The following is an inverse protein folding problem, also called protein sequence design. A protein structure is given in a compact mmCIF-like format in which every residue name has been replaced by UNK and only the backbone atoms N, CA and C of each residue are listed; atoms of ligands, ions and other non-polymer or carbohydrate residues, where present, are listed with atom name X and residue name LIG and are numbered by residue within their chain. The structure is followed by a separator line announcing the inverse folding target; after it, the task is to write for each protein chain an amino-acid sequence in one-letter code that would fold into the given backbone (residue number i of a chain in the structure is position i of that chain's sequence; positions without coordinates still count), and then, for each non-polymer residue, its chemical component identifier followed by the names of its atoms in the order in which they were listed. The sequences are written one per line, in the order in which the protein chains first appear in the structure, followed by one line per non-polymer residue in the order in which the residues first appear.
data_IF_040462682116
#
_entry.id   IF_040462682116
#
_cell.length_a   1.000
_cell.length_b   1.000
_cell.length_c   1.000
_cell.angle_alpha   90.00
_cell.angle_beta   90.00
_cell.angle_gamma   90.00
#
_symmetry.space_group_name_H-M   'P 1'
#
loop_
_entity.id
_entity.type
_entity.pdbx_description
1 polymer ?
#
# COMPACT_ATOMS: atom_id res chain seq x y z
N UNK A 1 -11.06 -54.83 -53.28
CA UNK A 1 -11.28 -53.25 -53.42
C UNK A 1 -9.81 -52.92 -53.41
N UNK A 2 -9.08 -52.20 -54.04
CA UNK A 2 -7.67 -51.47 -53.39
C UNK A 2 -7.70 -50.51 -53.76
N UNK A 3 -7.38 -49.55 -52.91
CA UNK A 3 -7.57 -47.87 -51.85
C UNK A 3 -6.29 -47.45 -52.95
N UNK A 4 -6.94 -46.46 -53.78
CA UNK A 4 -5.71 -45.44 -54.46
C UNK A 4 -4.79 -44.67 -54.12
N UNK A 5 -3.26 -44.74 -54.35
CA UNK A 5 -2.91 -43.91 -53.98
C UNK A 5 -3.02 -42.70 -53.43
N UNK A 6 -3.79 -41.82 -54.19
CA UNK A 6 -4.35 -40.23 -54.03
C UNK A 6 -5.13 -40.57 -52.65
N UNK A 7 -6.14 -41.61 -52.40
CA UNK A 7 -6.77 -41.51 -51.42
C UNK A 7 -6.15 -41.62 -50.23
N UNK A 8 -5.37 -41.93 -49.84
CA UNK A 8 -3.90 -42.05 -48.87
C UNK A 8 -3.27 -40.98 -48.39
N UNK A 9 -3.05 -40.16 -49.93
CA UNK A 9 -2.21 -38.79 -49.38
C UNK A 9 -3.52 -37.92 -49.04
N UNK A 10 -4.84 -37.89 -49.40
CA UNK A 10 -5.95 -37.09 -48.97
C UNK A 10 -6.08 -37.22 -46.93
N UNK A 11 -6.31 -38.56 -47.19
CA UNK A 11 -6.51 -38.59 -45.32
C UNK A 11 -4.63 -38.20 -44.80
N UNK A 12 -4.03 -38.49 -44.84
CA UNK A 12 -2.50 -37.91 -44.66
C UNK A 12 -2.69 -36.26 -44.40
N UNK A 13 -2.86 -35.89 -45.72
CA UNK A 13 -2.90 -34.55 -45.22
C UNK A 13 -4.03 -33.60 -44.23
N UNK A 14 -5.34 -34.74 -44.27
CA UNK A 14 -6.05 -34.09 -42.40
C UNK A 14 -5.68 -34.05 -41.51
N UNK A 15 -4.74 -35.46 -40.77
CA UNK A 15 -4.77 -35.97 -40.01
C UNK A 15 -3.39 -34.90 -39.27
N UNK A 16 -2.37 -33.95 -40.64
CA UNK A 16 -1.45 -33.19 -39.98
C UNK A 16 -1.99 -31.81 -39.99
N UNK A 17 -3.23 -31.69 -40.43
CA UNK A 17 -3.62 -30.11 -40.14
C UNK A 17 -4.40 -29.73 -38.88
N UNK A 18 -4.95 -31.79 -38.42
CA UNK A 18 -5.22 -31.28 -36.62
C UNK A 18 -4.40 -31.43 -35.96
N UNK A 19 -3.29 -31.90 -36.05
CA UNK A 19 -2.40 -31.58 -35.18
C UNK A 19 -1.29 -30.54 -34.95
N UNK A 20 -1.68 -29.41 -35.89
CA UNK A 20 -1.19 -28.34 -36.30
C UNK A 20 -1.82 -27.26 -35.57
N UNK A 21 -3.14 -27.48 -35.11
CA UNK A 21 -4.53 -26.69 -34.56
C UNK A 21 -4.42 -26.80 -33.18
N UNK A 22 -4.12 -27.46 -32.56
CA UNK A 22 -4.08 -28.33 -31.27
C UNK A 22 -3.58 -27.55 -30.06
N UNK A 23 -2.05 -26.82 -30.40
CA UNK A 23 -0.93 -26.27 -29.69
C UNK A 23 -1.33 -25.20 -29.06
N UNK A 24 -2.40 -24.29 -29.35
CA UNK A 24 -2.45 -22.73 -28.91
C UNK A 24 -3.68 -22.00 -28.03
N UNK A 25 -4.83 -23.28 -27.46
CA UNK A 25 -5.34 -22.79 -26.88
C UNK A 25 -5.29 -23.66 -25.49
N UNK A 26 -4.23 -23.38 -24.92
CA UNK A 26 -3.96 -23.55 -23.41
C UNK A 26 -4.60 -22.75 -22.85
N UNK A 27 -5.92 -22.58 -22.43
CA UNK A 27 -6.74 -21.37 -21.82
C UNK A 27 -5.18 -20.81 -20.43
N UNK A 28 -5.13 -19.35 -20.74
CA UNK A 28 -4.60 -19.08 -19.67
C UNK A 28 -5.20 -19.31 -18.32
N UNK A 29 -4.57 -19.92 -17.71
CA UNK A 29 -4.90 -20.31 -16.66
C UNK A 29 -5.16 -19.17 -16.09
N UNK A 30 -6.33 -18.99 -15.12
CA UNK A 30 -6.64 -17.44 -14.77
C UNK A 30 -5.77 -16.91 -13.39
N UNK A 31 -4.65 -16.32 -14.61
CA UNK A 31 -3.90 -15.78 -13.40
C UNK A 31 -4.25 -14.81 -12.57
N UNK A 32 -3.58 -15.11 -11.22
CA UNK A 32 -4.15 -14.29 -10.12
C UNK A 32 -3.59 -13.04 -10.38
N UNK A 33 -4.58 -11.61 -10.63
CA UNK A 33 -4.48 -10.76 -10.99
C UNK A 33 -3.28 -9.81 -9.62
N UNK A 34 -2.18 -9.71 -10.27
CA UNK A 34 -1.44 -8.39 -9.31
C UNK A 34 -2.06 -7.48 -8.63
N UNK A 35 -1.93 -7.19 -7.40
CA UNK A 35 -2.35 -6.69 -6.31
C UNK A 35 -1.51 -5.31 -6.03
N UNK A 36 -1.85 -4.23 -5.93
CA UNK A 36 -0.81 -3.14 -5.00
C UNK A 36 -1.71 -2.96 -3.92
N UNK A 37 -1.14 -2.92 -2.40
CA UNK A 37 -2.37 -2.10 -1.52
C UNK A 37 -1.26 -1.16 -0.88
N UNK A 38 -1.65 0.21 -0.72
CA UNK A 38 -0.93 1.51 -0.21
C UNK A 38 -1.61 1.70 1.10
N UNK A 39 -0.51 1.74 2.36
CA UNK A 39 -1.15 2.31 3.69
C UNK A 39 -0.49 3.39 3.98
N UNK A 40 -1.30 4.68 3.64
CA UNK A 40 -0.60 5.88 4.22
C UNK A 40 -1.00 5.92 5.22
N UNK A 41 0.65 6.73 6.28
CA UNK A 41 1.07 7.02 7.89
C UNK A 41 0.54 8.43 7.64
N UNK A 42 -0.84 8.95 7.88
CA UNK A 42 -0.90 10.35 8.48
C UNK A 42 -0.50 10.94 9.85
N UNK A 43 0.47 11.83 9.33
CA UNK A 43 1.14 12.90 10.70
C UNK A 43 2.75 12.41 10.62
N UNK A 44 3.67 11.70 9.61
CA UNK A 44 4.39 12.04 10.12
C UNK A 44 5.07 10.91 10.92
N UNK A 45 5.10 9.30 10.74
CA UNK A 45 5.41 8.51 11.52
C UNK A 45 7.00 8.76 11.69
N UNK A 46 7.12 8.27 13.26
CA UNK A 46 8.88 8.23 13.59
C UNK A 46 9.55 7.31 13.13
N UNK A 47 10.03 7.49 11.66
CA UNK A 47 10.40 6.06 11.31
C UNK A 47 12.17 6.16 11.98
N UNK A 48 12.93 6.64 12.86
CA UNK A 48 14.01 6.42 13.62
C UNK A 48 13.33 5.05 14.70
N UNK A 49 12.63 5.40 15.14
CA UNK A 49 12.03 4.58 15.99
C UNK A 49 10.89 3.47 15.37
N UNK A 50 10.80 3.53 14.35
CA UNK A 50 9.70 2.30 13.57
C UNK A 50 11.06 0.92 13.37
N UNK A 51 12.19 1.79 12.63
CA UNK A 51 13.55 1.36 12.06
C UNK A 51 14.94 1.59 13.04
N UNK A 52 14.88 1.04 14.30
CA UNK A 52 15.75 1.46 15.37
C UNK A 52 17.40 1.44 15.04
N UNK A 53 17.93 2.69 14.66
CA UNK A 53 19.68 2.52 14.29
C UNK A 53 19.92 2.25 15.52
N UNK A 54 19.78 1.13 16.26
CA UNK A 54 20.73 0.47 17.54
C UNK A 54 22.15 0.62 17.47
N UNK A 55 23.14 0.23 16.53
CA UNK A 55 24.13 0.12 15.77
C UNK A 55 24.68 1.87 16.02
N UNK A 56 23.86 2.87 16.65
CA UNK A 56 24.23 4.50 16.22
C UNK A 56 24.23 4.78 17.73
N UNK A 57 25.29 5.44 18.50
CA UNK A 57 25.51 5.80 19.58
C UNK A 57 25.02 7.48 19.55
N UNK A 58 24.47 8.29 18.35
CA UNK A 58 24.33 9.50 18.18
C UNK A 58 22.46 9.14 18.43
N UNK A 59 22.04 8.15 18.02
CA UNK A 59 20.53 7.94 18.16
C UNK A 59 20.37 7.99 19.63
N UNK A 60 21.06 7.34 20.21
CA UNK A 60 21.12 7.79 21.59
C UNK A 60 21.17 8.67 22.64
N UNK A 61 21.77 9.47 22.26
CA UNK A 61 22.55 10.44 22.63
C UNK A 61 21.42 12.01 22.30
N UNK A 62 21.00 11.64 21.55
CA UNK A 62 20.23 12.69 20.78
C UNK A 62 18.47 12.71 21.18
N UNK A 63 18.10 11.17 21.33
CA UNK A 63 16.78 10.66 22.36
C UNK A 63 16.73 10.25 23.39
N UNK A 64 17.38 11.07 24.64
CA UNK A 64 17.49 10.62 25.88
C UNK A 64 16.29 9.90 26.99
N UNK A 65 15.12 10.07 26.28
CA UNK A 65 13.46 9.71 27.00
C UNK A 65 13.03 8.99 25.88
N UNK A 66 13.20 9.00 24.80
CA UNK A 66 11.91 7.87 23.83
C UNK A 66 12.82 7.18 22.77
N UNK A 67 14.54 6.84 22.83
CA UNK A 67 15.12 5.88 22.69
C UNK A 67 14.64 4.64 22.61
N UNK A 68 14.44 3.92 21.75
CA UNK A 68 14.57 2.39 21.91
C UNK A 68 15.54 1.60 22.50
N UNK A 69 15.76 1.07 23.34
CA UNK A 69 16.38 0.53 24.26
C UNK A 69 17.32 -0.74 23.14
N UNK A 70 18.64 -1.07 23.31
CA UNK A 70 19.38 -1.78 22.40
C UNK A 70 18.73 -3.67 22.21
N UNK A 71 18.64 -4.09 21.20
CA UNK A 71 18.06 -5.68 21.60
C UNK A 71 18.73 -6.55 22.56
N UNK A 72 18.36 -7.33 22.99
CA UNK A 72 18.81 -8.06 24.17
C UNK A 72 18.42 -7.71 25.40
N UNK A 73 17.56 -6.37 25.85
CA UNK A 73 17.37 -5.93 26.93
C UNK A 73 15.74 -5.99 26.92
N UNK A 74 15.28 -5.74 28.04
CA UNK A 74 13.97 -5.77 28.22
C UNK A 74 13.23 -4.60 27.59
N UNK A 75 11.91 -5.19 26.87
CA UNK A 75 11.67 -4.29 25.97
C UNK A 75 12.40 -3.55 24.58
N UNK A 76 13.54 -3.87 24.35
CA UNK A 76 14.70 -3.01 23.51
C UNK A 76 14.11 -3.57 22.12
N UNK A 77 14.96 -3.21 21.47
CA UNK A 77 14.54 -3.30 19.59
C UNK A 77 14.48 -4.65 19.24
N UNK A 78 13.79 -5.35 18.16
CA UNK A 78 14.30 -6.39 17.48
C UNK A 78 15.29 -6.53 16.91
N UNK A 79 16.28 -7.31 16.87
CA UNK A 79 17.23 -6.99 15.70
C UNK A 79 17.10 -7.53 14.46
N UNK A 80 17.07 -6.63 13.45
CA UNK A 80 16.60 -7.41 12.35
C UNK A 80 18.21 -7.44 11.84
N UNK A 81 19.18 -6.31 12.00
CA UNK A 81 20.80 -7.02 11.60
C UNK A 81 21.73 -6.66 12.36
N UNK A 82 22.92 -6.29 12.35
CA UNK A 82 23.77 -5.83 13.13
C UNK A 82 23.90 -4.48 13.16
N UNK A 83 23.19 -3.52 12.96
CA UNK A 83 23.03 -1.85 12.61
C UNK A 83 21.41 -1.46 13.06
N UNK A 84 20.49 -2.67 12.78
CA UNK A 84 19.18 -1.80 13.12
C UNK A 84 18.02 -2.92 13.25
N UNK A 85 17.37 -2.86 14.23
CA UNK A 85 16.20 -3.12 14.78
C UNK A 85 14.95 -2.40 14.70
N UNK A 86 13.67 -3.59 14.75
CA UNK A 86 12.46 -3.18 15.20
C UNK A 86 11.92 -2.86 15.64
N UNK A 87 10.96 -1.79 15.91
CA UNK A 87 10.28 -1.30 17.09
C UNK A 87 9.89 -2.40 18.07
N UNK A 88 9.46 -2.69 19.40
CA UNK A 88 8.94 -3.90 20.00
C UNK A 88 7.53 -3.65 19.68
N UNK A 89 6.44 -3.03 19.45
CA UNK A 89 5.45 -3.09 19.55
C UNK A 89 5.04 -3.99 18.13
N UNK A 90 5.95 -3.79 17.13
CA UNK A 90 5.86 -4.58 16.02
C UNK A 90 6.34 -5.59 15.43
N UNK A 91 6.41 -6.87 16.90
CA UNK A 91 6.61 -7.86 16.75
C UNK A 91 6.23 -9.04 15.94
N UNK A 92 4.77 -8.43 15.96
CA UNK A 92 3.80 -9.42 14.65
C UNK A 92 4.38 -9.39 12.85
N UNK A 93 5.14 -8.33 13.22
CA UNK A 93 5.90 -8.66 11.77
C UNK A 93 7.05 -9.27 11.45
N UNK A 94 7.64 -9.58 12.81
CA UNK A 94 8.95 -10.75 12.45
C UNK A 94 8.70 -11.79 11.28
N UNK A 95 7.77 -12.91 11.54
CA UNK A 95 7.43 -13.85 10.53
C UNK A 95 7.94 -13.21 9.27
N UNK A 96 7.30 -12.09 8.75
CA UNK A 96 7.43 -11.77 7.49
C UNK A 96 8.35 -11.44 7.35
N UNK A 97 9.50 -10.67 7.95
CA UNK A 97 11.14 -10.17 8.00
C UNK A 97 11.55 -11.95 7.78
N UNK A 98 11.42 -12.95 8.71
CA UNK A 98 12.20 -13.94 8.92
C UNK A 98 11.91 -15.00 7.54
N UNK A 99 10.65 -14.90 7.12
CA UNK A 99 9.97 -15.18 5.60
C UNK A 99 10.56 -14.35 4.18
N UNK A 100 11.64 -13.25 4.10
CA UNK A 100 11.71 -12.13 3.64
C UNK A 100 10.90 -11.83 2.56
N UNK A 101 9.66 -11.96 3.25
CA UNK A 101 8.69 -11.08 2.94
C UNK A 101 8.03 -9.54 3.14
N UNK A 102 9.24 -9.16 4.15
CA UNK A 102 8.84 -7.72 4.60
C UNK A 102 10.72 -6.82 4.17
N UNK A 103 10.77 -6.23 3.44
CA UNK A 103 11.88 -5.20 3.30
C UNK A 103 11.27 -3.46 3.54
N UNK A 104 12.41 -2.96 4.36
CA UNK A 104 12.60 -1.86 4.67
C UNK A 104 13.49 -1.13 3.67
N UNK A 105 13.07 0.42 3.49
CA UNK A 105 13.93 1.37 2.74
C UNK A 105 13.63 2.59 3.75
N UNK A 106 15.43 2.55 4.39
CA UNK A 106 15.70 3.72 5.51
C UNK A 106 16.00 5.20 4.50
N UNK A 107 15.84 6.21 5.52
CA UNK A 107 16.34 7.72 4.78
C UNK A 107 15.67 7.93 3.36
N UNK A 108 14.24 7.35 3.10
CA UNK A 108 13.79 7.58 2.03
C UNK A 108 12.26 8.63 2.52
N UNK A 109 12.23 9.38 1.49
CA UNK A 109 11.07 10.19 1.12
C UNK A 109 11.04 11.05 0.07
N UNK A 110 10.25 12.56 0.53
CA UNK A 110 9.89 13.08 -0.68
C UNK A 110 10.75 14.01 -0.95
N UNK A 111 11.54 14.61 -2.00
CA UNK A 111 12.69 15.38 -2.37
C UNK A 111 12.34 16.87 -1.86
N UNK A 112 10.90 17.11 -1.82
CA UNK A 112 10.70 18.59 -1.49
C UNK A 112 11.06 18.15 0.11
N UNK A 113 11.24 19.69 0.56
CA UNK A 113 11.92 20.16 1.98
C UNK A 113 10.47 20.47 2.51
N UNK A 114 9.53 20.14 2.31
CA UNK A 114 8.09 21.11 3.21
C UNK A 114 8.08 20.03 4.54
N UNK A 115 7.63 21.18 5.77
CA UNK A 115 7.01 20.27 7.00
C UNK A 115 5.76 20.25 7.04
N UNK A 116 4.96 20.98 5.88
CA UNK A 116 3.44 20.93 5.90
C UNK A 116 2.68 19.61 5.67
N UNK A 117 1.89 18.91 6.40
CA UNK A 117 1.30 18.03 6.62
C UNK A 117 0.89 18.34 5.27
N UNK A 118 -0.42 19.07 4.80
CA UNK A 118 -1.34 19.06 3.69
C UNK A 118 -0.01 19.27 2.40
N UNK A 119 0.81 20.02 2.06
CA UNK A 119 2.07 20.15 0.99
C UNK A 119 2.45 18.83 0.65
N UNK A 120 2.93 18.19 1.88
CA UNK A 120 3.15 16.72 1.89
C UNK A 120 3.06 15.92 1.81
N UNK A 121 1.43 15.36 2.27
CA UNK A 121 0.53 14.51 1.35
C UNK A 121 0.14 14.76 0.62
N UNK A 122 -0.02 15.88 -0.27
CA UNK A 122 -0.71 16.10 -1.82
C UNK A 122 0.91 15.41 -2.64
N UNK A 123 1.77 16.35 -2.42
CA UNK A 123 3.27 16.09 -3.08
C UNK A 123 3.69 14.02 -2.81
N UNK A 124 3.11 13.43 -1.77
CA UNK A 124 3.12 11.57 -2.23
C UNK A 124 1.86 11.33 -2.57
N UNK A 125 0.77 11.82 -2.25
CA UNK A 125 -0.45 10.85 -3.57
C UNK A 125 -0.51 11.43 -4.80
N UNK A 126 0.02 12.79 -5.06
CA UNK A 126 -0.10 13.35 -6.51
C UNK A 126 1.17 12.36 -7.29
N UNK A 127 2.23 12.10 -6.39
CA UNK A 127 3.50 11.57 -7.06
C UNK A 127 4.21 12.66 -7.87
N UNK A 128 4.22 13.99 -7.56
CA UNK A 128 4.58 15.25 -7.81
C UNK A 128 5.41 16.00 -6.61
N UNK A 129 6.31 16.21 -6.50
CA UNK A 129 6.65 16.68 -5.27
C UNK A 129 7.20 17.77 -5.77
N UNK A 130 6.58 19.16 -4.88
CA UNK A 130 6.69 20.56 -5.17
C UNK A 130 5.37 21.04 -5.97
N UNK A 131 4.61 20.45 -6.65
CA UNK A 131 3.41 20.82 -7.29
C UNK A 131 2.42 20.66 -6.83
N UNK A 132 1.82 21.73 -6.77
CA UNK A 132 0.83 22.22 -6.02
C UNK A 132 -0.73 21.85 -6.59
N UNK A 133 -0.45 21.70 -8.42
CA UNK A 133 -1.30 22.19 -9.22
C UNK A 133 -1.86 20.75 -9.69
N UNK A 134 -1.14 19.67 -9.54
CA UNK A 134 -1.59 18.26 -9.56
C UNK A 134 -3.13 17.98 -9.22
N UNK A 135 -3.96 17.93 -10.16
CA UNK A 135 -5.35 17.06 -9.42
C UNK A 135 -5.07 16.06 -9.40
N UNK A 136 -4.90 15.39 -9.95
CA UNK A 136 -4.57 13.71 -10.09
C UNK A 136 -4.11 12.97 -9.25
N UNK A 137 -4.29 11.71 -8.49
CA UNK A 137 -3.66 11.11 -7.83
C UNK A 137 -2.50 10.19 -9.05
N UNK A 138 -1.33 9.62 -8.44
CA UNK A 138 -0.40 8.51 -8.77
C UNK A 138 -0.94 7.26 -8.83
N UNK A 139 -2.26 6.75 -8.50
CA UNK A 139 -2.52 5.78 -8.33
C UNK A 139 -3.65 5.67 -9.66
N UNK A 140 -4.39 6.59 -9.42
CA UNK A 140 -5.11 6.70 -10.50
C UNK A 140 -4.87 6.64 -11.82
N UNK A 141 -3.64 7.25 -12.10
CA UNK A 141 -2.71 7.17 -13.68
C UNK A 141 -2.32 5.57 -13.70
N UNK A 142 -1.95 5.45 -13.02
CA UNK A 142 -1.47 3.97 -12.35
C UNK A 142 -2.49 2.85 -12.66
N UNK A 143 -3.99 3.01 -12.46
CA UNK A 143 -4.83 2.41 -12.85
C UNK A 143 -5.30 2.46 -14.27
N UNK A 144 -5.27 3.38 -14.62
CA UNK A 144 -5.13 3.81 -16.12
C UNK A 144 -4.62 3.07 -16.72
N UNK A 145 -3.15 2.72 -16.79
CA UNK A 145 -2.07 2.02 -17.75
C UNK A 145 -2.22 0.35 -17.17
N UNK A 146 -3.54 0.15 -16.33
CA UNK A 146 -3.22 -1.40 -16.19
C UNK A 146 -3.81 -2.00 -16.98
N UNK A 147 -3.30 -3.03 -17.79
CA UNK A 147 -3.61 -3.71 -18.76
C UNK A 147 -5.13 -4.38 -18.25
N UNK A 148 -6.01 -4.82 -19.43
CA UNK A 148 -7.10 -5.46 -18.49
C UNK A 148 -8.42 -4.25 -17.81
N UNK A 149 -7.97 -3.30 -17.55
CA UNK A 149 -9.09 -2.38 -16.74
C UNK A 149 -10.33 -2.09 -17.42
N UNK A 150 -11.44 -2.40 -16.70
CA UNK A 150 -12.66 -2.22 -17.17
C UNK A 150 -13.42 -0.82 -17.38
N UNK A 151 -12.75 0.17 -16.37
CA UNK A 151 -13.31 1.05 -15.92
C UNK A 151 -14.68 0.78 -14.94
N UNK A 152 -14.21 -0.30 -14.01
CA UNK A 152 -15.20 -0.41 -13.24
C UNK A 152 -14.74 0.46 -12.04
N UNK A 153 -15.69 0.93 -10.99
CA UNK A 153 -15.60 1.48 -9.87
C UNK A 153 -14.54 0.50 -9.18
N UNK A 154 -15.01 -0.62 -9.36
CA UNK A 154 -14.30 -1.80 -8.10
C UNK A 154 -12.80 -2.11 -8.70
N UNK A 155 -12.48 -1.75 -9.29
CA UNK A 155 -11.13 -1.99 -9.39
C UNK A 155 -10.19 -1.53 -9.06
N UNK A 156 -10.22 -0.02 -8.51
CA UNK A 156 -9.35 0.44 -7.15
C UNK A 156 -10.19 0.80 -6.23
N UNK A 157 -10.07 0.71 -4.88
CA UNK A 157 -10.77 0.46 -3.49
C UNK A 157 -10.09 1.74 -2.33
N UNK A 158 -10.88 2.73 -2.51
CA UNK A 158 -10.39 3.46 -1.06
C UNK A 158 -10.97 3.21 0.27
N UNK A 159 -10.54 2.57 1.21
CA UNK A 159 -10.44 2.60 2.70
C UNK A 159 -10.47 3.36 3.64
N UNK A 160 -11.81 4.01 3.58
CA UNK A 160 -11.81 5.10 4.77
C UNK A 160 -13.31 6.25 4.21
N UNK A 161 -13.58 7.16 5.39
CA UNK A 161 -14.74 8.06 5.67
C UNK A 161 -14.08 9.08 4.12
N UNK A 162 -13.54 9.28 3.46
CA UNK A 162 -13.90 10.22 2.12
C UNK A 162 -12.21 9.57 1.41
N UNK A 163 -12.48 9.98 -0.20
CA UNK A 163 -12.06 9.52 -1.15
C UNK A 163 -10.48 10.37 -0.97
N UNK A 164 -9.14 9.63 -0.68
CA UNK A 164 -7.47 9.88 -0.65
C UNK A 164 -7.11 10.16 -2.21
N UNK A 165 -6.61 11.74 -2.45
CA UNK A 165 -5.91 12.31 -3.06
C UNK A 165 -5.50 11.18 -4.21
N UNK A 166 -4.90 10.19 -3.53
CA UNK A 166 -4.13 9.23 -4.57
C UNK A 166 -4.90 8.61 -5.21
N UNK A 167 -6.04 8.52 -5.06
CA UNK A 167 -6.98 7.81 -5.77
C UNK A 167 -8.12 8.61 -6.75
N UNK A 168 -7.82 9.98 -6.65
CA UNK A 168 -8.57 11.18 -7.51
C UNK A 168 -8.47 11.15 -8.86
N UNK A 169 -8.98 11.26 -10.04
CA UNK A 169 -8.66 11.45 -12.02
C UNK A 169 -9.70 10.70 -12.10
N UNK A 170 -9.62 10.61 -13.67
CA UNK A 170 -10.25 10.05 -14.23
C UNK A 170 -10.89 8.60 -14.09
N UNK A 171 -9.97 7.38 -13.81
CA UNK A 171 -10.82 6.23 -13.56
C UNK A 171 -11.65 6.44 -12.51
N UNK A 172 -12.71 6.12 -12.64
CA UNK A 172 -13.47 5.37 -11.61
C UNK A 172 -13.17 4.78 -10.54
N UNK A 173 -13.12 4.70 -8.61
CA UNK A 173 -13.00 4.57 -7.97
C UNK A 173 -14.00 4.14 -7.11
N UNK A 174 -14.00 2.92 -6.19
CA UNK A 174 -14.71 2.87 -5.20
C UNK A 174 -14.06 3.31 -3.78
N UNK A 175 -14.58 4.42 -2.85
CA UNK A 175 -14.69 4.38 -1.58
C UNK A 175 -15.74 3.74 -0.73
N UNK A 176 -14.70 2.75 0.42
CA UNK A 176 -16.04 1.68 1.70
C UNK A 176 -15.19 2.28 2.42
N UNK A 177 -15.95 2.59 3.50
CA UNK A 177 -15.80 2.78 5.00
C UNK A 177 -15.89 1.46 5.39
N UNK A 178 -14.38 0.85 6.27
CA UNK A 178 -14.71 -0.43 7.15
C UNK A 178 -14.82 0.17 8.07
N UNK A 179 -15.98 -1.80 8.74
CA UNK A 179 -15.91 -1.47 10.15
C UNK A 179 -17.47 -1.56 10.08
N UNK A 180 -18.09 -1.20 10.87
CA UNK A 180 -20.13 -1.46 11.16
C UNK A 180 -20.25 -0.75 10.09
N UNK A 181 -19.88 0.61 10.03
CA UNK A 181 -20.70 1.65 9.02
C UNK A 181 -20.24 1.16 7.80
N UNK A 182 -19.70 0.07 7.27
CA UNK A 182 -19.73 -0.69 5.98
C UNK A 182 -20.89 -1.32 5.77
N UNK A 183 -21.17 -1.66 6.48
CA UNK A 183 -22.62 -2.82 6.17
C UNK A 183 -24.18 -1.96 6.79
N UNK A 184 -24.11 -0.17 7.35
CA UNK A 184 -25.06 0.36 7.82
C UNK A 184 -25.64 0.55 5.87
N UNK A 185 -26.80 0.28 6.00
CA UNK A 185 -27.60 0.79 5.43
C UNK A 185 -27.80 2.35 4.87
N UNK A 186 -27.44 2.98 3.83
CA UNK A 186 -27.44 3.93 3.29
C UNK A 186 -28.82 4.37 3.14
N UNK A 187 -29.16 5.43 3.00
CA UNK A 187 -30.92 6.16 2.44
C UNK A 187 -30.90 5.55 1.06
N UNK A 188 -29.26 5.62 0.16
CA UNK A 188 -30.17 4.76 -0.98
C UNK A 188 -30.32 3.54 -1.08
N UNK A 189 -29.87 3.13 0.09
CA UNK A 189 -30.59 1.89 -0.32
C UNK A 189 -31.90 1.39 0.18
N UNK A 190 -32.59 2.36 0.90
CA UNK A 190 -34.10 1.80 1.01
C UNK A 190 -34.92 1.75 -0.57
N UNK A 191 -35.76 1.09 -0.80
CA UNK A 191 -36.43 0.95 -2.27
C UNK A 191 -37.06 2.59 -2.47
N UNK A 192 -38.04 3.17 -1.65
CA UNK A 192 -38.55 4.46 -2.11
C UNK A 192 -37.09 5.22 -2.74
N UNK A 193 -35.95 5.57 -1.73
CA UNK A 193 -34.96 6.68 -2.19
C UNK A 193 -34.18 5.85 -3.05
N UNK A 194 -33.76 5.03 -3.48
CA UNK A 194 -33.49 4.03 -4.37
C UNK A 194 -33.90 4.31 -6.20
N UNK A 195 -35.62 3.81 -5.73
CA UNK A 195 -36.30 4.16 -7.18
C UNK A 195 -36.53 5.66 -7.49
N UNK A 196 -36.67 6.22 -6.51
CA UNK A 196 -36.87 8.05 -6.88
C UNK A 196 -35.03 8.20 -7.41
N UNK A 197 -34.42 8.01 -7.22
CA UNK A 197 -32.52 7.83 -7.23
C UNK A 197 -32.78 7.45 -8.98
N UNK A 198 -33.24 6.19 -9.31
CA UNK A 198 -33.33 5.51 -10.74
C UNK A 198 -34.10 5.99 -11.28
N UNK A 199 -35.18 6.76 -11.09
CA UNK A 199 -35.97 7.94 -11.69
C UNK A 199 -35.36 9.21 -12.25
N UNK A 200 -34.71 9.46 -11.59
CA UNK A 200 -33.69 10.85 -11.22
C UNK A 200 -32.42 10.88 -12.72
N UNK A 201 -32.14 9.65 -12.22
CA UNK A 201 -30.56 9.46 -12.44
C UNK A 201 -30.72 8.01 -13.95
N UNK A 202 -31.66 7.56 -14.12
CA UNK A 202 -32.15 6.52 -14.86
C UNK A 202 -31.43 6.65 -16.49
N UNK A 203 -30.84 8.32 -16.94
CA UNK A 203 -30.69 8.83 -18.50
C UNK A 203 -29.51 8.00 -18.68
N UNK A 204 -29.15 8.14 -19.66
CA UNK A 204 -27.66 7.70 -20.36
C UNK A 204 -26.57 8.48 -20.39
N UNK A 205 -26.81 9.50 -19.80
CA UNK A 205 -25.52 10.21 -19.77
C UNK A 205 -24.74 10.40 -18.96
N UNK A 206 -23.49 11.06 -18.62
CA UNK A 206 -22.73 10.48 -17.82
C UNK A 206 -22.78 10.44 -16.39
N UNK A 207 -24.13 11.39 -15.69
CA UNK A 207 -24.23 11.22 -14.73
C UNK A 207 -24.96 10.35 -14.53
N UNK A 208 -25.90 9.42 -15.12
CA UNK A 208 -26.90 8.18 -15.20
C UNK A 208 -25.63 7.25 -14.80
N UNK A 209 -24.46 7.16 -16.27
CA UNK A 209 -24.02 6.27 -15.91
C UNK A 209 -23.07 5.94 -14.80
N UNK A 210 -22.69 6.95 -14.03
CA UNK A 210 -22.05 6.91 -13.29
C UNK A 210 -22.94 6.50 -11.70
N UNK A 211 -24.31 6.84 -11.94
CA UNK A 211 -24.61 6.60 -10.97
C UNK A 211 -24.99 5.00 -10.86
N UNK A 212 -25.06 4.45 -12.02
CA UNK A 212 -25.66 2.94 -12.23
C UNK A 212 -23.99 2.21 -11.76
N UNK A 213 -22.89 2.73 -12.40
CA UNK A 213 -21.74 1.84 -11.41
C UNK A 213 -21.41 1.91 -10.51
N UNK A 214 -21.43 3.32 -9.79
CA UNK A 214 -21.61 3.51 -8.45
C UNK A 214 -22.66 2.33 -7.48
N UNK A 215 -23.82 1.93 -8.06
CA UNK A 215 -24.79 0.78 -7.47
C UNK A 215 -23.85 -0.31 -7.69
N UNK A 216 -23.73 -0.48 -8.93
CA UNK A 216 -23.31 -1.61 -9.12
C UNK A 216 -22.13 -2.33 -7.76
N UNK A 217 -21.29 -1.20 -8.32
CA UNK A 217 -19.87 -1.44 -7.32
C UNK A 217 -20.51 -1.47 -5.78
N UNK A 218 -20.79 -0.34 -5.55
CA UNK A 218 -21.59 -0.65 -4.02
C UNK A 218 -22.37 -2.20 -3.85
N UNK A 219 -23.08 -2.75 -4.41
CA UNK A 219 -23.87 -4.07 -4.42
C UNK A 219 -22.55 -5.27 -4.48
N UNK A 220 -21.79 -5.18 -4.93
CA UNK A 220 -20.42 -6.15 -5.90
C UNK A 220 -19.77 -6.57 -4.39
N UNK A 221 -19.12 -5.29 -3.63
CA UNK A 221 -18.52 -4.72 -2.83
C UNK A 221 -18.97 -5.38 -0.93
N UNK A 222 -20.06 -5.33 -0.86
CA UNK A 222 -21.00 -5.45 -0.09
C UNK A 222 -21.43 -6.96 -0.41
N UNK A 223 -21.43 -7.72 -0.81
CA UNK A 223 -21.51 -9.13 -1.32
C UNK A 223 -20.26 -9.92 -0.89
N UNK A 224 -19.11 -9.17 -0.71
CA UNK A 224 -18.14 -9.73 -0.79
C UNK A 224 -17.53 -9.45 0.88
N UNK A 225 -18.63 -8.60 1.95
CA UNK A 225 -18.23 -8.35 2.97
C UNK A 225 -18.55 -10.03 3.74
N UNK A 226 -17.61 -10.17 5.32
CA UNK A 226 -17.61 -10.84 5.87
C UNK A 226 -18.86 -10.36 6.93
N UNK A 227 -19.73 -11.29 7.21
CA UNK A 227 -21.15 -10.81 8.23
C UNK A 227 -20.77 -10.02 9.25
N UNK A 228 -20.92 -9.26 9.21
CA UNK A 228 -20.98 -7.48 10.98
C UNK A 228 -20.56 -8.44 11.74
N UNK A 229 -20.02 -8.29 12.65
CA UNK A 229 -19.69 -8.64 14.13
C UNK A 229 -21.02 -8.47 15.11
N UNK A 230 -21.42 -8.92 15.71
CA UNK A 230 -22.40 -9.15 16.36
C UNK A 230 -23.03 -7.88 17.18
N UNK A 231 -23.87 -7.66 17.07
CA UNK A 231 -24.21 -5.96 17.51
C UNK A 231 -24.06 -6.10 19.17
N UNK A 232 -24.17 -7.22 19.96
CA UNK A 232 -23.58 -7.28 21.07
C UNK A 232 -22.27 -6.68 21.83
N UNK A 233 -21.53 -6.87 20.89
CA UNK A 233 -19.73 -6.38 20.91
C UNK A 233 -19.73 -4.47 21.05
N UNK A 234 -20.65 -3.95 21.22
CA UNK A 234 -20.47 -2.80 21.65
C UNK A 234 -20.13 -2.00 21.18
N UNK A 235 -19.95 -2.12 19.35
CA UNK A 235 -19.26 -1.63 17.76
C UNK A 235 -18.90 -0.41 17.76
N UNK A 236 -18.29 0.07 19.24
CA UNK A 236 -17.75 1.50 19.05
C UNK A 236 -16.14 0.84 18.23
N UNK A 237 -15.62 1.22 16.75
CA UNK A 237 -14.57 0.87 16.24
C UNK A 237 -13.69 1.72 17.24
N UNK A 238 -12.65 0.52 18.36
CA UNK A 238 -11.40 1.80 18.62
C UNK A 238 -10.94 2.35 17.72
N UNK A 239 -9.92 3.61 18.20
CA UNK A 239 -8.74 4.08 17.53
C UNK A 239 -7.93 2.78 17.04
N UNK A 240 -8.19 1.74 17.16
CA UNK A 240 -7.24 0.87 17.19
C UNK A 240 -7.65 -0.64 16.14
N UNK A 241 -8.48 -0.35 15.35
CA UNK A 241 -9.64 -0.71 14.97
C UNK A 241 -8.77 -1.98 12.94
N UNK A 242 -7.67 -0.98 13.00
CA UNK A 242 -6.80 -1.85 11.72
C UNK A 242 -6.46 -3.28 11.63
N UNK A 243 -6.51 -3.97 12.22
CA UNK A 243 -6.42 -5.52 12.97
C UNK A 243 -7.83 -5.89 11.80
N UNK A 244 -8.81 -5.81 12.14
CA UNK A 244 -10.10 -5.80 11.85
C UNK A 244 -10.35 -5.24 10.23
N UNK A 245 -10.32 -4.45 10.09
CA UNK A 245 -10.40 -4.08 8.75
C UNK A 245 -9.48 -4.33 8.06
N UNK A 246 -8.16 -4.47 8.53
CA UNK A 246 -6.99 -5.07 7.18
C UNK A 246 -7.51 -7.10 7.07
N UNK A 247 -8.21 -7.44 8.02
CA UNK A 247 -9.08 -9.07 7.98
C UNK A 247 -9.75 -8.83 6.84
N UNK A 248 -10.89 -7.68 6.89
CA UNK A 248 -12.08 -7.48 6.10
C UNK A 248 -11.73 -6.77 4.28
N UNK A 249 -10.67 -6.29 4.12
CA UNK A 249 -9.35 -6.30 2.84
C UNK A 249 -9.28 -7.21 2.28
N UNK A 250 -8.57 -8.19 3.41
CA UNK A 250 -8.15 -9.40 2.54
C UNK A 250 -9.42 -10.10 2.17
N UNK A 251 -9.98 -10.37 3.04
CA UNK A 251 -11.71 -10.55 2.91
C UNK A 251 -12.19 -10.63 1.03
N UNK A 252 -11.90 -9.24 1.50
CA UNK A 252 -12.74 -8.25 -0.28
C UNK A 252 -12.09 -8.86 -1.38
N UNK A 253 -10.07 -8.72 -1.07
CA UNK A 253 -9.16 -8.69 -2.01
C UNK A 253 -9.88 -10.44 -2.82
N UNK A 254 -9.69 -11.31 -1.29
CA UNK A 254 -9.68 -12.70 -1.99
C UNK A 254 -10.95 -13.05 -2.33
N UNK A 255 -12.30 -12.24 -2.68
CA UNK A 255 -13.44 -12.52 -3.45
C UNK A 255 -13.69 -11.72 -4.07
N UNK A 256 -12.77 -10.84 -4.31
CA UNK A 256 -13.17 -9.97 -5.71
C UNK A 256 -11.77 -9.91 -6.84
N UNK A 257 -11.86 -10.72 -7.21
CA UNK A 257 -10.64 -11.06 -8.50
C UNK A 257 -10.38 -9.36 -9.42
N UNK A 258 -11.55 -8.55 -9.44
CA UNK A 258 -11.57 -7.21 -9.98
C UNK A 258 -10.21 -6.10 -9.23
N UNK A 259 -10.22 -6.48 -7.89
CA UNK A 259 -9.77 -5.20 -6.97
C UNK A 259 -8.49 -5.91 -7.46
N UNK A 260 -7.55 -5.08 -7.70
CA UNK A 260 -6.57 -4.15 -8.50
C UNK A 260 -5.73 -3.52 -7.02
N UNK A 261 -6.31 -2.69 -6.96
CA UNK A 261 -5.47 -1.45 -5.96
C UNK A 261 -6.82 -1.43 -4.68
N UNK A 262 -5.87 -1.01 -3.81
CA UNK A 262 -6.77 -0.87 -2.93
C UNK A 262 -5.14 0.38 -2.03
N UNK A 263 -6.21 1.48 -0.98
CA UNK A 263 -5.44 2.20 -0.37
C UNK A 263 -6.41 2.43 0.91
N UNK A 264 -5.75 2.13 2.12
CA UNK A 264 -5.91 2.93 3.71
C UNK A 264 -4.84 3.65 3.86
N UNK A 265 -5.68 4.60 4.69
CA UNK A 265 -5.36 6.09 5.24
C UNK A 265 -5.02 5.50 6.76
N UNK A 266 -4.15 5.43 8.07
CA UNK A 266 -3.93 5.66 9.27
C UNK A 266 -3.71 6.83 9.65
N UNK A 267 -3.99 7.44 10.74
CA UNK A 267 -3.94 8.72 11.28
C UNK A 267 -3.03 9.21 12.11
N UNK A 268 -3.01 9.41 13.51
CA UNK A 268 -2.36 10.24 14.48
C UNK A 268 -0.88 9.85 14.32
N UNK A 269 -0.21 9.54 13.28
CA UNK A 269 1.15 9.38 13.77
C UNK A 269 2.06 11.09 14.32
N UNK A 270 1.52 12.38 14.40
CA UNK A 270 1.68 13.20 14.20
C UNK A 270 1.96 13.41 15.70
N UNK A 271 3.20 12.64 16.56
CA UNK A 271 3.50 12.22 18.16
C UNK A 271 4.83 13.69 18.35
N UNK A 272 4.04 15.49 18.73
CA UNK A 272 5.15 15.90 19.25
C UNK A 272 5.03 16.06 20.88
N UNK A 273 4.37 15.64 21.19
CA UNK A 273 4.26 15.15 23.09
C UNK A 273 4.17 13.77 23.60
N UNK A 274 5.00 13.73 24.64
CA UNK A 274 4.83 12.13 25.29
C UNK A 274 5.14 11.36 24.34
N UNK A 275 5.41 11.38 23.31
CA UNK A 275 5.69 10.37 22.15
C UNK A 275 6.15 8.37 22.29
N UNK A 276 6.78 8.69 24.12
CA UNK A 276 6.92 7.36 24.52
C UNK A 276 8.01 6.89 23.17
N UNK A 277 8.27 5.57 24.33
CA UNK A 277 9.37 4.44 23.52
C UNK A 277 9.16 3.18 22.94
N UNK A 278 9.25 2.03 23.93
CA UNK A 278 8.53 0.76 23.85
C UNK A 278 7.05 0.87 24.51
N UNK A 279 6.55 1.50 25.06
CA UNK A 279 5.44 1.86 25.63
C UNK A 279 4.88 3.47 25.33
N UNK A 280 3.83 4.30 25.28
CA UNK A 280 3.41 5.24 24.29
C UNK A 280 2.91 5.73 23.76
N UNK A 281 2.31 6.61 23.15
CA UNK A 281 1.56 7.06 21.80
C UNK A 281 1.70 6.50 20.59
N UNK A 282 3.38 6.49 19.85
CA UNK A 282 3.90 6.02 18.93
C UNK A 282 3.60 4.34 19.14
N UNK A 283 3.91 3.40 20.21
CA UNK A 283 3.85 2.27 20.89
C UNK A 283 2.42 1.74 20.72
N UNK A 284 1.75 2.50 21.22
CA UNK A 284 -0.25 1.96 20.81
C UNK A 284 -0.53 2.23 19.31
N UNK A 285 -0.30 2.51 18.36
CA UNK A 285 0.05 2.71 16.79
C UNK A 285 0.29 1.88 16.21
N UNK A 286 1.88 1.77 16.60
CA UNK A 286 2.45 0.57 15.76
C UNK A 286 2.05 -0.79 15.78
N UNK A 287 2.03 -0.93 16.99
CA UNK A 287 1.36 -2.08 17.49
C UNK A 287 -0.11 -3.18 16.81
N UNK A 288 -1.32 -2.27 16.54
CA UNK A 288 -2.22 -2.45 15.49
C UNK A 288 -1.95 -2.45 14.48
N UNK A 289 -0.70 -1.19 13.80
CA UNK A 289 -0.29 -1.39 12.51
C UNK A 289 0.37 -2.82 11.87
N UNK A 290 1.02 -3.14 13.26
CA UNK A 290 1.74 -4.39 12.82
C UNK A 290 1.03 -5.50 12.71
N UNK A 291 0.28 -5.65 13.37
CA UNK A 291 -0.55 -6.80 13.79
C UNK A 291 -2.25 -6.87 12.65
N UNK A 292 -2.23 -5.85 11.88
CA UNK A 292 -3.07 -5.25 10.52
C UNK A 292 -2.53 -5.89 9.64
N UNK A 293 -0.78 -5.74 9.10
CA UNK A 293 -0.37 -5.84 8.31
C UNK A 293 0.07 -7.32 8.23
N UNK A 294 0.02 -7.83 9.32
CA UNK A 294 0.10 -9.30 9.56
C UNK A 294 -1.12 -10.00 9.41
N UNK A 295 -2.50 -9.57 9.74
CA UNK A 295 -3.50 -10.00 9.33
C UNK A 295 -4.01 -10.23 7.68
N UNK A 296 -3.48 -9.13 7.39
CA UNK A 296 -3.60 -8.64 6.20
C UNK A 296 -2.93 -9.72 5.26
N UNK A 297 -1.30 -10.11 5.53
CA UNK A 297 -0.55 -11.10 4.71
C UNK A 297 -1.33 -12.82 4.74
N UNK A 298 -2.21 -12.67 6.46
CA UNK A 298 -2.55 -13.89 6.62
C UNK A 298 -3.82 -14.46 5.81
N UNK A 299 -4.80 -13.36 5.76
CA UNK A 299 -5.75 -13.37 5.11
C UNK A 299 -5.90 -13.58 3.58
N UNK A 300 -4.92 -12.95 2.80
CA UNK A 300 -4.92 -12.99 1.42
C UNK A 300 -4.63 -14.57 1.04
N UNK A 301 -3.92 -15.13 1.76
CA UNK A 301 -3.31 -16.36 1.72
C UNK A 301 -2.63 -16.55 0.12
N UNK A 302 -3.11 -18.11 -0.14
CA UNK A 302 -2.38 -17.85 -1.95
C UNK A 302 -2.37 -16.46 -2.58
N UNK A 303 -3.01 -15.65 -2.28
CA UNK A 303 -3.23 -13.90 -3.03
C UNK A 303 -1.68 -13.24 -2.41
N UNK A 304 -1.57 -13.51 -1.58
CA UNK A 304 -0.43 -12.82 -0.81
C UNK A 304 1.06 -12.56 -1.85
N UNK A 305 1.45 -13.96 -2.65
CA UNK A 305 2.10 -13.74 -3.77
C UNK A 305 2.11 -12.99 -4.81
N UNK A 306 0.67 -12.65 -4.80
CA UNK A 306 0.54 -11.46 -6.41
C UNK A 306 -0.24 -10.35 -5.43
N UNK A 307 0.40 -9.94 -4.00
CA UNK A 307 0.01 -9.10 -3.57
C UNK A 307 1.08 -7.77 -3.27
N UNK A 308 1.28 -6.87 -3.47
CA UNK A 308 2.44 -5.93 -2.81
C UNK A 308 1.57 -5.07 -1.64
N UNK A 309 2.68 -5.05 -0.62
CA UNK A 309 2.15 -3.81 -0.12
C UNK A 309 3.10 -2.97 0.31
N UNK A 310 2.55 -1.53 0.47
CA UNK A 310 3.64 -0.32 0.98
C UNK A 310 2.55 0.94 1.89
N UNK A 311 3.75 0.56 2.52
CA UNK A 311 3.54 1.47 3.71
C UNK A 311 4.36 2.68 3.66
N UNK A 312 3.89 4.20 4.14
CA UNK A 312 4.84 5.35 3.81
C UNK A 312 3.95 6.46 4.74
N UNK A 313 5.19 7.36 4.82
CA UNK A 313 4.56 8.82 4.95
C UNK A 313 4.75 9.86 4.67
N UNK A 314 4.16 10.43 4.53
CA UNK A 314 4.26 12.15 4.20
C UNK A 314 5.66 12.92 4.19
N UNK A 315 6.22 12.51 5.73
CA UNK A 315 7.82 12.85 5.81
C UNK A 315 8.14 12.37 7.15
N UNK A 316 9.27 12.88 7.69
CA UNK A 316 9.86 11.93 8.90
C UNK A 316 9.58 13.08 10.09
N UNK A 317 10.63 12.47 10.77
CA UNK A 317 10.31 13.48 12.22
C UNK A 317 12.20 13.52 12.49
N UNK A 318 12.14 14.67 12.96
CA UNK A 318 13.51 15.39 13.34
C UNK A 318 14.18 14.42 14.25
N UNK A 319 15.26 14.22 14.18
CA UNK A 319 16.62 13.43 14.61
C UNK A 319 16.45 13.52 16.33
N UNK A 320 16.27 14.67 16.70
CA UNK A 320 16.56 15.42 18.05
C UNK A 320 15.04 15.09 18.38
N UNK A 321 14.84 14.57 20.14
CA UNK A 321 13.92 14.84 20.95
C UNK A 321 13.45 16.23 21.01
N UNK A 322 12.03 16.31 20.98
CA UNK A 322 12.12 17.90 21.38
C UNK A 322 11.80 18.31 23.02
N UNK A 323 11.49 19.37 23.33
CA UNK A 323 11.34 19.62 24.62
C UNK A 323 10.40 19.12 25.34
N UNK A 324 9.40 18.36 24.86
CA UNK A 324 7.98 17.70 25.30
C UNK A 324 8.19 15.76 25.40
N UNK A 325 9.29 15.72 25.25
CA UNK A 325 9.23 14.19 24.65
C UNK A 325 8.51 13.83 23.57
N UNK A 326 8.99 14.24 22.43
CA UNK A 326 7.83 13.62 21.16
C UNK A 326 9.34 14.35 20.23
N UNK A 327 8.94 14.36 18.88
CA UNK A 327 9.63 14.85 17.88
C UNK A 327 8.84 15.92 16.95
N UNK A 328 9.54 16.98 16.50
CA UNK A 328 9.06 17.96 15.39
C UNK A 328 9.23 17.13 14.35
N UNK A 329 8.30 17.82 13.22
CA UNK A 329 8.39 17.59 11.68
C UNK A 329 9.98 17.25 11.12
N UNK A 330 10.44 16.37 10.14
CA UNK A 330 11.38 16.13 10.01
C UNK A 330 11.72 15.95 8.41
N UNK A 331 12.56 15.29 8.00
CA UNK A 331 12.53 14.95 6.51
C UNK A 331 12.57 13.54 5.96
N UNK A 332 13.77 12.82 6.10
CA UNK A 332 13.76 11.57 5.75
C UNK A 332 12.80 10.67 6.67
N UNK A 333 12.23 9.34 5.90
CA UNK A 333 11.31 8.64 6.74
C UNK A 333 11.87 7.06 6.04
N UNK A 334 10.88 6.03 7.01
CA UNK A 334 11.45 4.58 6.12
C UNK A 334 9.95 4.64 5.67
N UNK A 335 10.32 3.18 4.21
CA UNK A 335 9.29 2.83 3.38
C UNK A 335 9.24 1.82 3.26
N UNK A 336 8.28 0.91 3.84
CA UNK A 336 8.23 -0.36 4.36
C UNK A 336 7.69 -1.22 2.63
N UNK A 337 8.15 -2.39 2.23
CA UNK A 337 7.37 -2.88 1.51
C UNK A 337 7.44 -4.28 1.81
N UNK A 338 5.89 -4.86 1.66
CA UNK A 338 5.70 -6.34 2.01
C UNK A 338 5.27 -7.20 0.63
N UNK A 339 5.01 -8.36 0.83
CA UNK A 339 4.20 -9.09 0.09
C UNK A 339 5.17 -10.29 -0.22
N UNK A 340 4.18 -11.67 -1.11
CA UNK A 340 4.72 -12.97 -1.12
C UNK A 340 6.37 -12.96 -2.60
N UNK A 341 6.21 -11.76 -3.32
CA UNK A 341 7.12 -11.78 -4.56
C UNK A 341 8.25 -11.08 -3.91
N UNK A 342 8.55 -10.20 -2.98
CA UNK A 342 9.00 -9.46 -2.31
C UNK A 342 10.96 -9.83 -1.78
N UNK A 343 11.72 -9.66 -2.09
CA UNK A 343 13.35 -10.00 -1.85
C UNK A 343 13.25 -9.20 0.17
N UNK A 344 12.58 -9.79 0.72
CA UNK A 344 13.07 -8.86 1.96
C UNK A 344 13.42 -9.43 2.68
N UNK A 345 13.90 -9.21 4.08
CA UNK A 345 14.65 -9.93 4.99
C UNK A 345 15.89 -8.98 4.96
N UNK A 346 15.91 -7.98 4.47
CA UNK A 346 16.82 -6.76 4.71
C UNK A 346 16.28 -5.42 4.53
N UNK A 347 17.14 -4.64 4.79
CA UNK A 347 17.37 -3.23 4.72
C UNK A 347 17.93 -2.74 3.49
N UNK A 348 17.12 -1.74 2.34
CA UNK A 348 17.70 -1.30 1.10
C UNK A 348 17.65 0.55 1.30
N UNK A 349 18.44 0.40 0.68
CA UNK A 349 19.16 2.12 0.35
C UNK A 349 20.29 2.34 1.34
N UNK A 350 20.84 3.03 1.04
CA UNK A 350 22.20 3.90 1.40
C UNK A 350 21.60 4.40 2.65
N UNK A 351 22.32 4.64 3.87
CA UNK A 351 22.23 5.25 5.09
C UNK A 351 23.06 5.78 5.52
N UNK A 352 22.73 7.72 5.78
CA UNK A 352 23.96 8.68 5.82
C UNK A 352 24.68 8.26 7.11
N UNK A 353 23.85 7.52 7.78
CA UNK A 353 24.07 7.85 9.46
C UNK A 353 23.21 9.38 10.15
N UNK A 354 23.89 9.22 11.23
CA UNK A 354 23.16 10.59 12.30
C UNK A 354 24.31 11.82 12.68
N UNK A 355 25.18 11.29 12.01
CA UNK A 355 26.10 12.55 12.45
C UNK A 355 25.70 14.27 11.96
N UNK A 356 25.96 14.62 12.70
CA UNK A 356 25.43 16.35 12.67
C UNK A 356 25.99 16.69 10.79
N UNK A 357 26.99 16.32 10.45
CA UNK A 357 27.28 16.62 9.04
C UNK A 357 26.27 15.72 7.88
N UNK A 358 26.05 14.74 8.44
CA UNK A 358 25.24 13.69 7.42
C UNK A 358 23.46 14.22 7.61
N UNK A 359 23.32 14.87 8.49
CA UNK A 359 21.90 15.64 8.62
C UNK A 359 21.27 16.79 7.60
N UNK A 360 20.31 16.09 7.01
CA UNK A 360 19.83 17.60 6.56
C UNK A 360 19.68 18.88 7.17
N UNK A 361 20.33 20.30 6.59
CA UNK A 361 19.66 21.21 7.98
C UNK A 361 20.55 20.70 9.51
N UNK A 362 21.57 19.78 9.38
CA UNK A 362 21.92 19.55 10.80
C UNK A 362 21.40 19.13 11.70
N UNK A 363 19.46 18.86 11.05
CA UNK A 363 18.65 18.74 12.03
C UNK A 363 17.88 17.47 11.54
N UNK A 364 17.63 17.28 10.35
CA UNK A 364 16.95 16.09 9.92
C UNK A 364 17.57 14.84 9.46
N UNK A 365 17.24 13.82 9.22
CA UNK A 365 17.13 12.62 8.78
C UNK A 365 17.46 12.82 7.01
N UNK A 366 18.81 13.00 6.30
CA UNK A 366 18.15 13.27 5.16
C UNK A 366 17.79 12.60 3.96
N UNK A 367 17.08 12.95 2.79
CA UNK A 367 16.56 11.86 1.79
C UNK A 367 17.37 11.29 0.71
N UNK A 368 18.08 10.58 1.01
CA UNK A 368 18.49 9.57 0.24
C UNK A 368 18.08 9.23 -0.65
N UNK A 369 16.87 8.67 -0.67
CA UNK A 369 16.26 8.13 -1.59
C UNK A 369 14.82 8.52 -1.78
N UNK A 370 14.15 9.16 -2.79
CA UNK A 370 13.29 9.38 -3.54
C UNK A 370 12.38 8.11 -3.14
N UNK A 371 10.64 8.38 -2.78
CA UNK A 371 9.82 7.94 -2.46
C UNK A 371 9.05 6.98 -3.88
N UNK A 372 9.52 7.56 -5.04
CA UNK A 372 8.83 7.42 -6.27
C UNK A 372 10.35 6.49 -6.57
N UNK A 373 10.92 6.47 -6.56
CA UNK A 373 12.20 5.16 -7.12
C UNK A 373 11.67 4.03 -6.30
N UNK A 374 11.42 3.95 -4.95
CA UNK A 374 10.75 3.14 -4.17
C UNK A 374 9.50 2.38 -4.73
N UNK A 375 8.84 3.67 -4.69
CA UNK A 375 7.19 3.05 -5.90
C UNK A 375 7.83 2.55 -7.09
N UNK A 376 8.47 2.73 -7.99
CA UNK A 376 8.32 2.00 -9.47
C UNK A 376 9.54 0.95 -9.38
N UNK A 377 10.33 0.72 -8.51
CA UNK A 377 11.18 -0.70 -8.85
C UNK A 377 10.28 -1.46 -7.41
N UNK A 378 9.29 -1.22 -7.21
CA UNK A 378 7.98 -2.41 -6.86
C UNK A 378 7.12 -2.31 -7.95
N UNK A 379 6.43 -0.96 -8.42
CA UNK A 379 5.05 -1.44 -9.06
C UNK A 379 5.77 -1.84 -10.81
N UNK A 380 6.33 -1.59 -10.99
CA UNK A 380 7.08 -1.75 -12.54
C UNK A 380 7.03 -3.31 -12.77
N UNK A 381 8.16 -3.85 -11.73
CA UNK A 381 8.61 -5.00 -12.25
C UNK A 381 6.91 -5.85 -11.51
N UNK A 382 6.85 -5.73 -10.23
CA UNK A 382 5.37 -6.38 -9.71
C UNK A 382 3.67 -6.35 -10.99
N UNK A 383 3.92 -5.07 -11.81
CA UNK A 383 2.44 -4.49 -12.36
C UNK A 383 3.03 -5.18 -13.62
N UNK A 384 4.36 -5.64 -14.27
CA UNK A 384 4.82 -5.83 -15.26
C UNK A 384 4.64 -4.59 -16.52
N UNK A 385 5.01 -3.24 -15.68
CA UNK A 385 4.83 -1.73 -16.12
C UNK A 385 5.89 -1.90 -16.61
N UNK A 386 5.91 -0.65 -18.24
CA UNK A 386 6.79 -0.67 -18.97
C UNK A 386 7.78 0.75 -18.58
N UNK A 387 8.77 1.42 -18.34
CA UNK A 387 9.12 2.57 -18.23
C UNK A 387 8.34 3.79 -18.53
N UNK A 388 8.06 3.88 -19.84
CA UNK A 388 6.77 4.94 -20.24
C UNK A 388 5.48 4.89 -19.80
N UNK A 389 5.42 3.76 -18.96
CA UNK A 389 3.80 3.51 -18.18
C UNK A 389 4.51 4.26 -16.43
N UNK A 390 5.59 4.09 -16.02
CA UNK A 390 5.95 4.50 -14.97
C UNK A 390 6.18 5.90 -15.29
N UNK A 391 6.86 6.70 -16.17
CA UNK A 391 6.50 8.25 -16.79
C UNK A 391 5.74 8.59 -16.60
N UNK A 392 4.26 8.35 -17.65
CA UNK A 392 3.14 8.87 -17.12
C UNK A 392 2.71 8.58 -15.51
N UNK A 393 3.05 7.69 -14.75
CA UNK A 393 2.85 7.46 -13.37
C UNK A 393 3.39 8.57 -12.78
N UNK A 394 4.69 9.03 -12.60
CA UNK A 394 5.27 9.66 -12.32
C UNK A 394 5.88 11.29 -13.01
N UNK A 395 4.83 11.92 -13.63
CA UNK A 395 5.36 12.66 -14.77
C UNK A 395 6.73 13.77 -14.27
N UNK A 396 7.35 13.74 -15.10
CA UNK A 396 8.65 14.09 -14.89
C UNK A 396 10.01 13.21 -14.04
N UNK A 397 9.36 12.76 -13.81
CA UNK A 397 10.31 11.83 -12.84
C UNK A 397 11.03 10.79 -13.58
N UNK A 398 12.49 10.14 -13.39
CA UNK A 398 12.97 9.23 -14.42
C UNK A 398 13.18 8.62 -13.02
N UNK A 399 13.49 7.08 -12.98
CA UNK A 399 13.75 6.57 -11.27
C UNK A 399 15.32 5.94 -11.43
N UNK A 400 16.05 6.41 -10.94
CA UNK A 400 17.87 5.76 -11.23
C UNK A 400 18.05 4.52 -10.47
N UNK A 401 18.80 3.75 -11.45
CA UNK A 401 19.27 2.34 -10.97
C UNK A 401 19.45 2.27 -10.03
N UNK A 402 19.45 1.29 -8.95
CA UNK A 402 20.22 1.16 -7.28
C UNK A 402 19.42 -0.46 -7.00
N UNK A 403 19.95 -0.64 -6.14
CA UNK A 403 19.24 -2.46 -5.00
C UNK A 403 18.12 -2.38 -5.13
N UNK A 404 16.98 -0.75 -5.29
CA UNK A 404 16.14 -1.39 -4.90
C UNK A 404 15.39 -1.83 -6.37
N UNK A 405 16.08 -2.06 -7.68
CA UNK A 405 15.88 -3.31 -8.49
C UNK A 405 15.47 -4.27 -8.19
N UNK A 406 15.90 -4.70 -7.23
CA UNK A 406 15.63 -6.33 -7.07
C UNK A 406 14.91 -6.55 -5.64
N UNK A 407 14.04 -5.77 -5.38
CA UNK A 407 13.14 -5.50 -4.34
C UNK A 407 11.99 -6.67 -4.25
N UNK A 408 11.66 -6.68 -5.62
CA UNK A 408 10.67 -7.65 -6.14
C UNK A 408 11.59 -8.90 -7.04
N UNK A 409 10.98 -9.99 -6.86
CA UNK A 409 11.63 -11.36 -7.19
C UNK A 409 10.54 -11.79 -8.43
#
# INVERSE_FOLDING_TARGET
MAMRRRDFLGLSAGASLLALGGSGWAAAADATPKRLVIVLLRGAVDGLNVVVPYGEEAYYAVRPTIAIARPGTENGALALDEHFGLHPALSGLLPLWQAKQLALVHAAGSPDPTRSHFDAQLFIESGTPGRRTTADGWMNRLLATLPGVSRSPTEALAIGPTLPQILKGHMPVANLPLGPAAATPLAIDKPEVANAFDRLYGGKDALGQAYRQGRMARAELIAGLPAPPDPADNGGAPANGFPAQAERLAGLLVHNRKIRLAVVSLGGWDTHVRQGNHAGQLADRLRPLGDGLAALAKGLGSEWHDTAVIVLSEFGRAVHENGDGGTDHGHGNVVWVLGGAVQGGRIYGEWPGLAPAALYESRDLAVITDFRTVLASVIGPHLRLSDRALSNIFPGFDPPHSDLDRIIG
#
